data_IF_092331689013
#
_entry.id   IF_092331689013
#
_cell.length_a   1.000
_cell.length_b   1.000
_cell.length_c   1.000
_cell.angle_alpha   90.00
_cell.angle_beta   90.00
_cell.angle_gamma   90.00
#
_symmetry.space_group_name_H-M   'P 1'
#
loop_
_entity.id
_entity.type
_entity.pdbx_description
1 polymer ?
#
# COMPACT_ATOMS: atom_id res chain seq x y z
N UNK A 1 -17.88 5.94 15.98
CA UNK A 1 -17.68 4.63 14.35
C UNK A 1 -16.60 6.05 13.65
N UNK A 2 -15.75 5.46 12.81
CA UNK A 2 -14.87 6.77 12.22
C UNK A 2 -15.04 6.39 10.53
N UNK A 3 -15.40 7.02 9.98
CA UNK A 3 -15.44 7.08 7.95
C UNK A 3 -13.82 7.42 7.66
N UNK A 4 -13.83 6.24 6.98
CA UNK A 4 -12.64 6.48 5.80
C UNK A 4 -13.01 6.59 4.02
N UNK A 5 -12.82 8.01 3.45
CA UNK A 5 -12.83 8.22 2.44
C UNK A 5 -11.90 9.14 1.72
N UNK A 6 -12.01 9.74 0.87
CA UNK A 6 -10.76 10.59 -0.15
C UNK A 6 -10.72 12.00 0.38
N UNK A 7 -9.72 12.71 0.78
CA UNK A 7 -9.75 13.63 0.98
C UNK A 7 -10.39 15.14 0.20
N UNK A 8 -11.82 16.29 1.21
CA UNK A 8 -11.84 17.00 0.55
C UNK A 8 -10.74 18.60 0.12
N UNK A 9 -11.16 19.01 -0.58
CA UNK A 9 -10.19 20.41 -0.76
C UNK A 9 -9.80 20.84 0.54
N UNK A 10 -11.43 21.08 0.97
CA UNK A 10 -11.11 22.06 2.29
C UNK A 10 -10.20 21.58 3.65
N UNK A 11 -9.79 20.21 3.35
CA UNK A 11 -9.25 19.76 4.91
C UNK A 11 -8.03 19.40 4.61
N UNK A 12 -7.10 20.47 3.59
CA UNK A 12 -6.01 19.90 2.76
C UNK A 12 -4.50 20.31 4.17
N UNK A 13 -5.32 21.54 4.61
CA UNK A 13 -4.72 22.63 5.97
C UNK A 13 -4.44 21.51 6.79
N UNK A 14 -5.55 21.23 7.40
CA UNK A 14 -5.59 20.53 8.73
C UNK A 14 -4.77 18.74 8.54
N UNK A 15 -5.14 18.32 7.19
CA UNK A 15 -4.23 16.94 6.70
C UNK A 15 -2.72 17.42 7.40
N UNK A 16 -2.49 18.50 6.38
CA UNK A 16 -0.84 18.85 6.59
C UNK A 16 -0.71 19.01 7.66
N UNK A 17 -1.12 19.84 8.35
CA UNK A 17 -0.93 20.21 10.07
C UNK A 17 -0.59 18.71 10.80
N UNK A 18 -2.05 17.92 10.55
CA UNK A 18 -1.80 17.04 11.68
C UNK A 18 -0.64 15.68 11.28
N UNK A 19 -0.59 15.20 10.13
CA UNK A 19 0.86 14.97 9.55
C UNK A 19 2.35 15.44 9.97
N UNK A 20 2.74 16.99 9.27
CA UNK A 20 3.83 17.04 10.15
C UNK A 20 3.88 17.13 11.71
N UNK A 21 2.73 17.51 12.27
CA UNK A 21 2.82 17.68 13.97
C UNK A 21 2.85 16.33 14.06
N UNK A 22 2.37 15.24 14.33
CA UNK A 22 2.81 13.77 14.79
C UNK A 22 4.13 13.37 14.33
N UNK A 23 4.64 13.68 13.12
CA UNK A 23 5.55 13.27 13.13
C UNK A 23 6.62 14.32 13.81
N UNK A 24 6.57 15.42 14.03
CA UNK A 24 7.71 16.45 14.78
C UNK A 24 7.09 15.48 16.26
N UNK A 25 6.01 15.35 16.53
CA UNK A 25 6.01 15.03 18.08
C UNK A 25 6.14 13.57 18.24
N UNK A 26 6.65 13.00 17.49
CA UNK A 26 6.87 11.15 17.67
C UNK A 26 8.83 11.63 17.46
N UNK A 27 9.18 12.41 16.92
CA UNK A 27 10.76 12.62 16.75
C UNK A 27 11.13 11.47 15.69
N UNK A 28 10.01 11.70 14.64
CA UNK A 28 10.35 11.16 13.73
C UNK A 28 10.80 12.21 12.54
N UNK A 29 11.03 13.39 12.70
CA UNK A 29 11.70 14.32 11.65
C UNK A 29 12.07 15.39 12.94
N UNK A 30 13.47 16.01 12.47
CA UNK A 30 13.80 17.51 13.73
C UNK A 30 13.07 18.88 13.24
N UNK A 31 13.07 19.13 13.50
CA UNK A 31 12.50 21.03 13.64
C UNK A 31 10.88 20.75 12.86
N UNK A 32 10.09 21.92 13.14
CA UNK A 32 8.60 22.03 12.71
C UNK A 32 8.91 23.07 11.43
N UNK A 33 10.06 23.81 11.06
CA UNK A 33 9.34 24.26 10.07
C UNK A 33 10.58 24.58 8.88
N UNK A 34 11.37 23.41 8.69
CA UNK A 34 12.36 23.15 7.57
C UNK A 34 12.17 21.67 6.91
N UNK A 35 13.42 21.02 5.99
CA UNK A 35 13.86 20.16 5.27
C UNK A 35 12.15 18.98 4.88
N UNK A 36 12.05 18.01 5.58
CA UNK A 36 10.92 17.05 5.49
C UNK A 36 9.35 17.45 5.99
N UNK A 37 9.66 18.36 6.92
CA UNK A 37 8.31 18.49 7.90
C UNK A 37 7.67 19.40 7.07
N UNK A 38 7.89 20.62 6.15
CA UNK A 38 7.45 21.60 5.14
C UNK A 38 6.56 20.26 3.92
N UNK A 39 7.59 19.26 3.59
CA UNK A 39 6.66 18.51 2.76
C UNK A 39 5.57 17.77 3.40
N UNK A 40 5.99 17.50 4.39
CA UNK A 40 4.67 16.60 5.11
C UNK A 40 3.36 18.02 5.60
N UNK A 41 3.38 19.52 5.53
CA UNK A 41 2.57 20.16 5.60
C UNK A 41 1.59 20.29 3.97
N UNK A 42 2.55 20.09 3.27
CA UNK A 42 1.98 20.28 2.05
C UNK A 42 1.02 19.41 1.41
N UNK A 43 -0.03 19.03 2.11
CA UNK A 43 -0.99 17.90 1.64
C UNK A 43 -1.51 18.79 0.49
N UNK A 44 -1.70 19.81 -0.14
CA UNK A 44 -1.94 20.40 -1.44
C UNK A 44 -1.69 19.42 -2.11
N UNK A 45 0.22 19.63 -2.78
CA UNK A 45 0.92 18.94 -3.66
C UNK A 45 0.78 17.52 -3.53
N UNK A 46 0.55 16.85 -2.28
CA UNK A 46 0.10 15.32 -2.28
C UNK A 46 -0.67 14.91 -3.12
N UNK A 47 -2.20 15.64 -2.97
CA UNK A 47 -3.33 15.20 -3.11
C UNK A 47 -3.33 15.64 -5.02
N UNK A 48 -2.57 16.12 -5.58
CA UNK A 48 -2.29 16.42 -7.18
C UNK A 48 -2.05 15.24 -7.73
N UNK A 49 -0.96 14.60 -6.83
CA UNK A 49 -0.21 13.71 -7.40
C UNK A 49 -0.42 12.41 -7.12
N UNK A 50 -1.22 12.13 -5.68
CA UNK A 50 -1.51 11.08 -5.25
C UNK A 50 -2.90 11.12 -4.64
N UNK A 51 -3.22 9.80 -4.23
CA UNK A 51 -4.42 9.57 -3.65
C UNK A 51 -4.28 9.62 -1.61
N UNK A 52 -5.12 10.67 -1.66
CA UNK A 52 -5.04 10.98 -0.44
C UNK A 52 -6.23 10.50 0.25
N UNK A 53 -5.78 10.11 1.35
CA UNK A 53 -7.02 9.42 2.29
C UNK A 53 -7.14 9.83 3.39
N UNK A 54 -8.18 9.86 4.04
CA UNK A 54 -8.81 10.23 5.81
C UNK A 54 -9.80 9.72 6.36
N UNK A 55 -9.19 9.76 7.31
CA UNK A 55 -10.24 8.77 8.59
C UNK A 55 -11.09 10.12 9.51
N UNK A 56 -12.52 10.19 9.39
CA UNK A 56 -12.96 11.48 10.16
C UNK A 56 -14.15 10.09 10.77
N UNK A 57 -14.32 11.41 12.52
CA UNK A 57 -14.80 10.94 13.52
C UNK A 57 -15.93 12.20 13.42
N UNK A 58 -17.00 11.84 13.66
CA UNK A 58 -18.30 13.22 13.62
C UNK A 58 -17.69 14.83 13.27
N UNK A 59 -17.33 14.56 11.36
CA UNK A 59 -16.73 15.67 10.88
C UNK A 59 -14.93 15.38 11.25
N UNK A 60 -14.47 15.32 12.44
CA UNK A 60 -13.21 15.60 12.67
C UNK A 60 -12.20 14.78 12.11
N UNK A 61 -11.03 15.17 11.50
CA UNK A 61 -10.12 14.41 11.28
C UNK A 61 -9.34 13.84 12.07
N UNK A 62 -9.49 12.85 11.86
CA UNK A 62 -8.63 11.70 13.04
C UNK A 62 -7.32 10.88 12.66
N UNK A 63 -7.53 10.72 11.04
CA UNK A 63 -6.35 10.08 10.45
C UNK A 63 -5.91 10.51 9.33
N UNK A 64 -5.24 10.48 8.45
CA UNK A 64 -4.58 10.70 7.13
C UNK A 64 -3.72 9.33 6.42
N UNK A 65 -3.85 9.33 5.15
CA UNK A 65 -2.31 8.50 4.44
C UNK A 65 -2.35 8.48 2.98
N UNK A 66 -1.33 8.75 2.19
CA UNK A 66 -1.08 8.76 1.35
C UNK A 66 -0.61 7.47 0.36
N UNK A 67 -1.51 7.00 -0.64
CA UNK A 67 -0.90 6.50 -1.86
C UNK A 67 -0.18 6.86 -3.11
N UNK A 68 0.77 6.57 -3.37
CA UNK A 68 1.32 7.18 -4.25
C UNK A 68 1.34 6.23 -5.41
N UNK A 69 1.15 6.49 -6.61
CA UNK A 69 1.05 5.09 -7.51
C UNK A 69 2.23 5.44 -8.41
N UNK A 70 3.00 4.41 -9.16
CA UNK A 70 3.92 4.43 -9.52
C UNK A 70 4.23 5.36 -10.93
N UNK A 71 5.58 5.56 -11.01
CA UNK A 71 5.53 7.21 -11.61
C UNK A 71 4.92 8.84 -11.20
N UNK A 72 4.78 8.66 -10.02
CA UNK A 72 4.34 9.74 -9.26
C UNK A 72 5.72 10.34 -8.68
N UNK A 73 5.83 11.74 -8.04
CA UNK A 73 6.53 12.54 -7.55
C UNK A 73 6.99 11.75 -6.20
N UNK A 74 5.62 11.14 -5.52
CA UNK A 74 5.67 10.15 -4.23
C UNK A 74 6.09 8.97 -4.30
N UNK A 75 6.11 8.26 -5.13
CA UNK A 75 6.50 6.82 -5.49
C UNK A 75 7.87 6.77 -6.05
N UNK A 76 8.87 7.32 -5.43
CA UNK A 76 10.65 7.02 -6.17
C UNK A 76 11.15 5.57 -5.87
N UNK A 77 10.37 4.62 -4.78
CA UNK A 77 10.60 3.38 -4.99
C UNK A 77 9.94 2.38 -5.64
N UNK A 78 8.93 2.99 -6.29
CA UNK A 78 7.47 1.66 -7.18
C UNK A 78 8.19 1.73 -8.59
N UNK A 79 7.50 0.66 -9.27
CA UNK A 79 7.63 0.63 -10.55
C UNK A 79 6.24 0.83 -10.76
N UNK A 80 6.04 1.37 -12.06
CA UNK A 80 5.24 1.63 -13.24
C UNK A 80 3.59 0.78 -12.40
N UNK A 81 3.87 0.03 -12.27
CA UNK A 81 2.46 -1.13 -11.46
C UNK A 81 2.61 -1.21 -10.48
N UNK A 82 3.30 -0.45 -9.65
CA UNK A 82 3.28 -0.83 -8.16
C UNK A 82 2.59 0.61 -7.16
N UNK A 83 2.42 0.37 -6.25
CA UNK A 83 2.01 1.57 -5.80
C UNK A 83 2.79 1.73 -4.21
N UNK A 84 2.67 3.02 -3.15
CA UNK A 84 3.59 3.62 -2.42
C UNK A 84 2.79 3.61 -1.36
N UNK A 85 2.72 3.43 -0.14
CA UNK A 85 1.63 3.94 1.38
C UNK A 85 2.93 4.77 2.21
N UNK A 86 2.43 6.13 2.06
CA UNK A 86 3.26 6.99 2.81
C UNK A 86 2.80 7.64 3.86
N UNK A 87 3.33 8.56 4.65
CA UNK A 87 2.83 9.23 5.65
C UNK A 87 1.61 9.25 6.33
N UNK A 88 1.32 7.92 6.58
CA UNK A 88 0.70 7.34 7.40
C UNK A 88 0.39 8.09 9.08
N UNK A 89 -0.78 8.23 9.35
CA UNK A 89 -0.90 8.90 11.01
C UNK A 89 -2.45 8.95 11.28
N UNK A 90 -2.14 8.76 12.85
CA UNK A 90 -3.46 9.18 13.38
C UNK A 90 -3.39 9.89 14.52
N UNK A 91 -4.41 10.71 14.88
CA UNK A 91 -4.53 11.46 15.89
C UNK A 91 -4.58 10.69 17.32
N UNK A 92 -3.49 11.28 18.40
CA UNK A 92 -3.42 10.57 19.57
C UNK A 92 -4.73 9.89 20.23
N UNK A 93 -5.44 10.88 20.00
CA UNK A 93 -6.70 10.36 20.56
C UNK A 93 -7.29 9.23 20.00
N UNK A 94 -7.71 8.93 18.72
CA UNK A 94 -7.77 7.71 18.03
C UNK A 94 -6.96 7.03 17.72
N UNK A 95 -5.33 6.53 18.45
CA UNK A 95 -4.96 5.36 18.67
C UNK A 95 -5.47 4.44 19.07
N UNK A 96 -5.03 3.05 18.74
CA UNK A 96 -5.91 1.83 19.22
C UNK A 96 -7.48 1.55 18.81
N UNK A 97 -8.06 2.46 17.99
CA UNK A 97 -9.36 1.88 17.52
C UNK A 97 -9.40 1.55 16.00
N UNK A 98 -8.57 1.12 15.70
CA UNK A 98 -8.06 0.84 14.46
C UNK A 98 -8.19 1.70 13.16
N UNK A 99 -7.91 2.52 13.65
CA UNK A 99 -8.07 3.79 12.11
C UNK A 99 -7.17 3.87 11.36
N UNK A 100 -5.46 2.87 11.61
CA UNK A 100 -4.79 3.31 10.86
C UNK A 100 -4.70 1.73 9.78
N UNK A 101 -5.22 0.93 10.59
CA UNK A 101 -5.55 -0.06 10.05
C UNK A 101 -6.76 -0.27 8.93
N UNK A 102 -7.54 0.70 9.27
CA UNK A 102 -8.61 0.78 8.37
C UNK A 102 -8.35 1.87 6.94
N UNK A 103 -7.12 2.56 7.33
CA UNK A 103 -6.94 3.40 6.26
C UNK A 103 -5.52 2.61 5.35
N UNK A 104 -5.13 1.61 6.04
CA UNK A 104 -3.87 0.87 4.97
C UNK A 104 -4.89 -0.01 4.11
N UNK A 105 -6.19 -0.58 4.75
CA UNK A 105 -7.26 -1.40 4.10
C UNK A 105 -7.53 -1.01 3.08
N UNK A 106 -7.78 0.66 3.05
CA UNK A 106 -8.59 1.67 2.06
C UNK A 106 -7.64 1.54 0.73
N UNK A 107 -6.40 1.88 1.30
CA UNK A 107 -5.16 2.06 0.08
C UNK A 107 -5.05 0.59 -1.09
N UNK A 108 -4.78 -0.38 -0.12
CA UNK A 108 -5.24 -1.80 -0.79
C UNK A 108 -6.17 -1.78 -1.75
N UNK A 109 -7.12 -1.40 -0.81
CA UNK A 109 -8.37 -1.81 -2.18
C UNK A 109 -8.36 -0.85 -3.50
N UNK A 110 -7.64 0.35 -2.78
CA UNK A 110 -7.84 1.34 -4.28
C UNK A 110 -6.65 0.84 -5.02
N UNK A 111 -5.28 0.67 -4.55
CA UNK A 111 -4.36 0.12 -5.23
C UNK A 111 -4.55 -1.16 -6.46
N UNK A 112 -5.58 -2.18 -5.77
CA UNK A 112 -6.14 -3.34 -6.56
C UNK A 112 -6.96 -2.31 -7.64
N UNK A 113 -7.90 -1.84 -6.99
CA UNK A 113 -8.61 -0.99 -8.00
C UNK A 113 -8.13 -0.60 -9.43
N UNK A 114 -7.01 0.22 -8.95
CA UNK A 114 -5.93 0.77 -10.08
C UNK A 114 -4.95 -0.64 -10.78
N UNK A 115 -5.46 -2.29 -10.32
CA UNK A 115 -4.73 -3.08 -11.39
C UNK A 115 -3.04 -3.04 -10.73
N UNK A 116 -2.81 -2.24 -9.28
CA UNK A 116 -1.14 -2.64 -9.18
C UNK A 116 -1.17 -4.36 -8.80
N UNK A 117 0.03 -4.63 -8.85
CA UNK A 117 0.57 -5.64 -8.49
C UNK A 117 1.53 -6.01 -7.20
N UNK A 118 1.91 -4.63 -6.65
CA UNK A 118 2.77 -4.40 -5.38
C UNK A 118 2.18 -3.29 -4.47
N UNK A 119 1.75 -3.48 -3.01
CA UNK A 119 2.26 -2.54 -2.52
C UNK A 119 3.04 -2.18 -1.75
N UNK A 120 3.90 -1.23 -1.76
CA UNK A 120 5.67 -1.05 -0.59
C UNK A 120 5.28 0.45 -0.16
N UNK A 121 6.26 0.09 1.19
CA UNK A 121 6.50 1.15 2.13
C UNK A 121 7.69 1.24 2.48
N UNK A 122 7.69 2.39 3.32
CA UNK A 122 9.22 2.76 3.59
C UNK A 122 8.98 3.31 5.31
N UNK A 123 9.46 2.57 6.25
CA UNK A 123 9.41 3.21 7.60
C UNK A 123 10.58 3.26 8.37
N UNK A 124 11.08 4.21 9.74
CA UNK A 124 11.94 3.98 9.94
C UNK A 124 11.90 3.27 11.41
N UNK A 125 13.25 2.42 12.23
CA UNK A 125 13.61 2.05 12.80
C UNK A 125 12.42 1.39 14.31
N UNK A 126 12.42 3.12 14.39
CA UNK A 126 11.48 3.77 15.58
C UNK A 126 10.14 3.31 15.46
N UNK A 127 8.96 3.08 14.13
CA UNK A 127 8.07 3.22 13.98
C UNK A 127 7.51 2.07 14.52
N UNK A 128 7.88 0.95 15.72
CA UNK A 128 7.35 -0.07 15.72
C UNK A 128 6.10 -0.14 16.02
N UNK A 129 5.13 0.49 16.20
CA UNK A 129 3.61 0.12 16.07
C UNK A 129 3.20 0.20 14.68
N UNK A 130 3.64 0.69 13.75
CA UNK A 130 3.47 0.85 12.44
C UNK A 130 4.03 -0.98 11.82
N UNK A 131 5.47 -0.94 12.56
CA UNK A 131 5.79 -2.56 11.51
C UNK A 131 4.60 -3.45 12.05
N UNK A 132 4.39 -3.59 13.51
CA UNK A 132 3.05 -4.60 13.80
C UNK A 132 1.69 -4.75 13.31
N UNK A 133 1.11 -3.41 12.86
CA UNK A 133 0.06 -3.16 12.13
C UNK A 133 0.11 -3.84 10.62
N UNK A 134 1.83 -3.56 9.64
CA UNK A 134 2.03 -3.86 8.15
C UNK A 134 1.95 -5.59 7.90
N UNK A 135 2.48 -5.98 9.43
CA UNK A 135 3.09 -7.42 9.52
C UNK A 135 1.65 -8.28 9.76
N UNK A 136 1.03 -7.57 10.72
CA UNK A 136 -0.46 -8.67 10.64
C UNK A 136 -1.29 -8.13 9.36
N UNK A 137 -1.19 -7.24 8.71
CA UNK A 137 -1.37 -7.27 7.31
C UNK A 137 -0.94 -7.65 5.93
N UNK A 138 -0.01 -8.35 6.41
CA UNK A 138 0.78 -9.23 5.69
C UNK A 138 1.88 -8.72 4.60
N UNK A 139 2.46 -7.21 4.95
CA UNK A 139 3.79 -6.94 4.81
C UNK A 139 4.63 -7.62 5.02
N UNK A 140 5.50 -7.95 3.80
CA UNK A 140 7.30 -8.98 4.24
C UNK A 140 7.94 -7.78 4.33
N UNK A 141 9.27 -7.83 4.80
CA UNK A 141 10.12 -6.94 4.73
C UNK A 141 11.37 -7.36 3.60
N UNK A 142 11.88 -6.29 3.21
CA UNK A 142 12.27 -6.27 1.71
C UNK A 142 13.93 -5.69 2.02
N UNK A 143 14.21 -6.21 2.64
CA UNK A 143 15.77 -5.80 3.40
C UNK A 143 16.90 -5.24 2.15
N UNK A 144 16.69 -5.78 1.08
CA UNK A 144 17.17 -5.11 -0.18
C UNK A 144 16.93 -3.94 -0.70
N UNK A 145 16.18 -3.60 -0.55
CA UNK A 145 15.21 -2.01 -1.15
C UNK A 145 14.89 -0.98 0.05
N UNK A 146 16.39 -1.42 1.04
CA UNK A 146 16.12 -0.61 2.15
C UNK A 146 17.03 0.61 1.39
N UNK A 147 16.83 1.98 1.98
CA UNK A 147 17.40 3.14 1.77
C UNK A 147 16.91 4.38 2.64
N UNK A 148 18.40 5.17 2.26
CA UNK A 148 18.24 6.24 3.00
C UNK A 148 17.68 7.60 1.89
N UNK A 149 17.10 8.37 2.50
CA UNK A 149 16.29 9.75 1.47
C UNK A 149 17.86 10.64 1.90
N UNK A 150 18.23 10.73 3.06
CA UNK A 150 19.10 11.68 3.66
C UNK A 150 20.17 11.07 5.09
N UNK A 151 21.06 11.81 5.04
CA UNK A 151 22.22 11.18 6.10
C UNK A 151 21.79 11.38 7.41
N UNK A 152 21.73 10.12 7.98
CA UNK A 152 21.31 9.72 9.21
C UNK A 152 19.45 9.61 9.46
N UNK A 153 18.59 8.88 8.51
CA UNK A 153 17.22 8.17 7.89
C UNK A 153 17.11 7.65 7.31
N UNK A 154 17.10 6.22 7.80
CA UNK A 154 17.14 4.44 7.45
C UNK A 154 16.05 4.33 7.26
N UNK A 155 15.80 4.19 6.51
CA UNK A 155 14.44 3.58 5.86
C UNK A 155 14.02 2.28 5.52
N UNK A 156 13.34 0.98 6.37
CA UNK A 156 13.48 -0.34 6.29
C UNK A 156 11.95 -0.29 5.21
N UNK A 157 12.26 -1.13 4.08
CA UNK A 157 11.40 -1.08 3.16
C UNK A 157 10.36 -2.78 3.36
N UNK A 158 9.24 -2.64 3.29
CA UNK A 158 8.00 -3.66 3.26
C UNK A 158 7.19 -3.39 1.92
N UNK A 159 7.00 -5.09 1.47
CA UNK A 159 6.18 -4.85 0.56
C UNK A 159 5.13 -6.07 0.47
N UNK A 160 3.79 -5.82 0.24
CA UNK A 160 2.97 -6.58 0.25
C UNK A 160 2.42 -6.97 -1.21
N UNK A 161 2.44 -8.22 -1.77
CA UNK A 161 1.97 -8.25 -3.33
C UNK A 161 0.31 -8.37 -3.17
N UNK A 162 -0.13 -7.79 -4.41
CA UNK A 162 -1.68 -8.14 -4.34
C UNK A 162 -2.08 -8.78 -5.52
N UNK A 163 -1.44 -9.25 -6.17
CA UNK A 163 -1.43 -10.25 -6.82
C UNK A 163 -0.53 -11.85 -7.09
N UNK A 164 -0.86 -12.77 -7.88
CA UNK A 164 0.02 -14.00 -7.52
C UNK A 164 0.02 -14.37 -9.04
N UNK A 165 1.08 -14.84 -9.08
CA UNK A 165 1.50 -15.68 -10.07
C UNK A 165 0.44 -17.39 -9.91
N UNK A 166 -0.58 -17.60 -11.31
CA UNK A 166 -1.31 -18.11 -11.78
C UNK A 166 -0.40 -19.49 -12.06
N UNK A 167 0.54 -20.02 -12.35
CA UNK A 167 1.40 -21.13 -12.05
C UNK A 167 2.02 -21.65 -11.05
N UNK A 168 2.61 -20.91 -10.15
CA UNK A 168 3.41 -20.75 -8.73
C UNK A 168 2.95 -20.03 -7.19
N UNK A 169 1.43 -19.97 -7.81
CA UNK A 169 0.78 -19.00 -6.67
C UNK A 169 1.95 -18.48 -5.60
N UNK A 170 3.18 -17.54 -6.38
CA UNK A 170 4.16 -16.64 -5.13
C UNK A 170 3.38 -15.31 -5.99
N UNK A 171 3.90 -14.85 -4.49
CA UNK A 171 3.56 -12.65 -5.56
C UNK A 171 4.15 -12.64 -6.29
N UNK A 172 3.67 -11.49 -7.06
CA UNK A 172 4.23 -11.20 -8.96
C UNK A 172 5.43 -9.98 -8.34
N UNK A 173 6.22 -10.80 -7.61
CA UNK A 173 7.57 -10.00 -7.13
C UNK A 173 8.66 -10.24 -8.10
N UNK A 174 8.38 -10.32 -9.35
CA UNK A 174 9.54 -10.39 -10.75
C UNK A 174 9.82 -11.96 -10.71
N UNK A 175 10.87 -12.23 -11.81
CA UNK A 175 11.30 -13.79 -12.22
C UNK A 175 10.09 -14.92 -12.18
N UNK A 176 8.94 -14.14 -13.10
CA UNK A 176 8.19 -15.36 -13.66
C UNK A 176 7.71 -15.89 -14.98
N UNK A 177 8.98 -15.67 -16.02
CA UNK A 177 8.91 -15.59 -17.36
C UNK A 177 9.47 -17.25 -17.36
N UNK A 178 9.52 -18.03 -16.38
CA UNK A 178 8.93 -19.31 -17.27
C UNK A 178 7.58 -19.82 -16.27
N UNK A 179 7.48 -18.85 -15.71
CA UNK A 179 5.99 -19.17 -15.31
C UNK A 179 4.94 -18.95 -16.49
N UNK A 180 5.29 -17.96 -16.92
CA UNK A 180 4.74 -17.08 -18.24
C UNK A 180 4.28 -18.21 -19.13
N UNK A 181 5.59 -18.76 -19.60
CA UNK A 181 5.68 -19.27 -20.64
C UNK A 181 4.96 -20.81 -20.77
N UNK A 182 4.93 -21.39 -19.16
CA UNK A 182 4.01 -22.70 -18.68
C UNK A 182 2.42 -22.31 -18.98
N UNK A 183 2.00 -20.95 -18.71
CA UNK A 183 0.51 -20.73 -18.89
C UNK A 183 0.50 -20.25 -20.18
N UNK A 184 1.37 -20.19 -20.76
CA UNK A 184 0.60 -20.10 -22.75
C UNK A 184 0.14 -21.45 -22.86
N UNK A 185 0.58 -22.67 -22.68
CA UNK A 185 0.15 -24.36 -22.65
C UNK A 185 -0.59 -24.99 -21.70
N UNK A 186 -0.32 -24.37 -20.44
CA UNK A 186 -1.35 -25.09 -19.36
C UNK A 186 -2.44 -24.19 -18.69
N UNK A 187 -3.01 -24.46 -18.11
CA UNK A 187 -3.97 -23.85 -17.03
C UNK A 187 -3.07 -23.08 -16.07
N UNK A 188 -4.46 -22.26 -15.39
CA UNK A 188 -3.45 -21.97 -14.75
C UNK A 188 -3.90 -22.67 -12.75
N UNK A 189 -3.47 -23.07 -11.96
CA UNK A 189 -3.48 -23.64 -11.03
C UNK A 189 -3.53 -22.71 -9.92
N UNK A 190 -3.40 -21.31 -10.00
CA UNK A 190 -3.68 -20.65 -8.63
C UNK A 190 -4.35 -19.49 -8.85
N UNK A 191 -5.65 -19.21 -8.13
CA UNK A 191 -5.95 -17.76 -8.31
C UNK A 191 -5.09 -16.60 -8.58
N UNK A 192 -5.05 -15.85 -9.35
CA UNK A 192 -4.05 -14.35 -9.47
C UNK A 192 -4.72 -13.17 -8.11
N UNK A 193 -5.70 -13.57 -7.97
CA UNK A 193 -6.22 -12.51 -7.20
C UNK A 193 -6.02 -12.78 -5.41
N UNK A 194 -6.45 -14.07 -4.98
CA UNK A 194 -6.24 -14.88 -3.50
C UNK A 194 -5.24 -15.72 -3.31
N UNK A 195 -4.37 -16.41 -4.37
CA UNK A 195 -3.97 -17.48 -4.20
C UNK A 195 -3.67 -18.61 -4.03
N UNK A 196 -5.53 -18.56 -3.59
CA UNK A 196 -5.98 -20.51 -3.49
C UNK A 196 -5.73 -21.29 -4.88
N UNK A 197 -5.43 -22.38 -4.63
CA UNK A 197 -5.30 -23.40 -5.67
C UNK A 197 -6.72 -23.43 -6.36
N UNK A 198 -6.32 -23.26 -7.76
CA UNK A 198 -7.97 -23.40 -8.41
C UNK A 198 -8.70 -25.00 -9.05
N UNK A 199 -9.65 -25.04 -9.22
CA UNK A 199 -10.03 -26.56 -9.56
C UNK A 199 -9.72 -26.31 -11.48
N UNK A 200 -9.44 -26.90 -11.71
CA UNK A 200 -8.64 -26.84 -13.06
C UNK A 200 -9.54 -28.42 -13.70
N UNK A 201 -10.41 -28.08 -14.83
CA UNK A 201 -10.94 -28.90 -15.97
C UNK A 201 -10.52 -29.10 -17.47
N UNK A 202 -9.49 -29.62 -17.74
CA UNK A 202 -8.94 -30.02 -19.55
C UNK A 202 -10.55 -30.58 -20.50
N UNK A 203 -10.78 -29.90 -21.10
CA UNK A 203 -11.20 -30.18 -22.41
C UNK A 203 -10.71 -30.32 -23.91
N UNK A 204 -11.38 -31.01 -24.48
CA UNK A 204 -10.88 -31.15 -26.05
C UNK A 204 -10.82 -29.77 -26.63
N UNK A 205 -11.15 -28.88 -26.29
CA UNK A 205 -11.62 -27.15 -27.09
C UNK A 205 -10.85 -26.55 -25.83
N UNK A 206 -10.21 -27.05 -24.73
CA UNK A 206 -9.39 -25.79 -23.98
C UNK A 206 -9.79 -26.46 -22.34
N UNK A 207 -9.59 -25.36 -21.74
CA UNK A 207 -9.63 -25.52 -20.11
C UNK A 207 -10.78 -24.60 -19.62
N UNK A 208 -10.93 -24.95 -18.16
CA UNK A 208 -11.88 -23.66 -17.05
C UNK A 208 -10.68 -24.15 -16.10
N UNK A 209 -11.01 -23.09 -15.33
CA UNK A 209 -9.98 -23.62 -13.48
C UNK A 209 -10.80 -21.89 -12.76
N UNK A 210 -11.61 -22.55 -11.62
CA UNK A 210 -12.27 -22.39 -11.20
C UNK A 210 -11.94 -21.97 -9.64
N UNK A 211 -11.92 -20.75 -9.33
CA UNK A 211 -11.57 -20.30 -8.28
C UNK A 211 -13.39 -20.21 -7.03
N UNK A 212 -13.11 -20.90 -5.81
CA UNK A 212 -14.21 -20.25 -5.18
C UNK A 212 -15.01 -19.17 -4.61
N UNK A 213 -13.67 -18.09 -4.31
CA UNK A 213 -14.04 -16.84 -4.29
C UNK A 213 -14.13 -15.66 -5.66
N UNK A 214 -13.76 -16.14 -6.47
CA UNK A 214 -13.13 -15.34 -7.57
C UNK A 214 -13.60 -15.43 -8.99
N UNK A 215 -14.69 -16.74 -9.01
CA UNK A 215 -15.84 -17.19 -10.15
C UNK A 215 -14.39 -18.35 -11.06
N UNK A 216 -14.50 -18.01 -12.23
CA UNK A 216 -14.36 -19.55 -13.46
C UNK A 216 -13.43 -18.24 -14.05
N UNK A 217 -12.48 -19.07 -14.40
CA UNK A 217 -11.73 -18.60 -15.87
C UNK A 217 -11.62 -20.08 -17.25
N UNK A 218 -11.59 -19.31 -18.19
CA UNK A 218 -11.56 -20.37 -19.44
C UNK A 218 -10.64 -19.41 -20.48
N UNK A 219 -9.76 -20.74 -20.98
CA UNK A 219 -9.16 -20.34 -22.18
C UNK A 219 -9.08 -21.93 -23.38
#
# INVERSE_FOLDING_TARGET
MFEVRTALPTELVAIGDLTADTYVAEGYVNGADGGYAATLRDAATRAEQALLLVAVVDGALVGTVTLAFGGSGFAETAAPDEAVIRMLVTSPAARGQGVGNALVLACLDAAREAGCTVVRLSTQATMTAAHRLYERLGFTRTPADDWSPEPGVDLLTYALPLSFCGFCGRGFDGGHEVCGRALELDPPRYCTRCRRRMVVQVHPTGWSARCIEHGTLEG
#
